data_IF_152083715787
#
_entry.id   IF_152083715787
#
_cell.length_a   1.000
_cell.length_b   1.000
_cell.length_c   1.000
_cell.angle_alpha   90.00
_cell.angle_beta   90.00
_cell.angle_gamma   90.00
#
_symmetry.space_group_name_H-M   'P 1'
#
loop_
_entity.id
_entity.type
_entity.pdbx_description
1 polymer ?
#
# COMPACT_ATOMS: atom_id res chain seq x y z
N UNK A 1 -45.33 -68.10 31.89
CA UNK A 1 -43.63 -68.04 31.77
C UNK A 1 -44.21 -67.57 29.80
N UNK A 2 -43.97 -66.40 29.18
CA UNK A 2 -43.13 -64.79 29.69
C UNK A 2 -43.61 -64.28 28.57
N UNK A 3 -44.10 -63.00 28.95
CA UNK A 3 -44.76 -61.83 28.19
C UNK A 3 -43.06 -60.97 27.89
N UNK A 4 -43.06 -60.52 26.35
CA UNK A 4 -41.81 -59.81 25.96
C UNK A 4 -42.75 -58.79 24.97
N UNK A 5 -43.06 -57.40 25.29
CA UNK A 5 -43.47 -56.34 24.27
C UNK A 5 -43.05 -56.13 23.12
N UNK A 6 -43.66 -55.49 22.11
CA UNK A 6 -43.22 -54.62 21.08
C UNK A 6 -42.40 -53.15 21.37
N UNK A 7 -41.20 -53.72 21.22
CA UNK A 7 -40.24 -52.21 21.71
C UNK A 7 -39.84 -52.10 19.62
N UNK A 8 -40.34 -50.93 19.10
CA UNK A 8 -39.86 -50.27 18.31
C UNK A 8 -38.89 -49.81 19.22
N UNK A 9 -37.97 -49.51 18.74
CA UNK A 9 -36.47 -48.40 19.82
C UNK A 9 -36.08 -47.72 17.87
N UNK A 10 -36.97 -46.89 17.96
CA UNK A 10 -36.44 -45.72 16.92
C UNK A 10 -34.74 -45.40 16.59
N UNK A 11 -34.36 -45.51 15.99
CA UNK A 11 -33.00 -45.10 15.78
C UNK A 11 -32.94 -43.62 16.28
N UNK A 12 -32.06 -43.72 16.80
CA UNK A 12 -31.33 -42.17 17.59
C UNK A 12 -30.43 -41.25 16.37
N UNK A 13 -31.06 -41.55 15.12
CA UNK A 13 -30.32 -40.28 14.17
C UNK A 13 -30.80 -38.96 15.11
N UNK A 14 -30.19 -38.64 16.05
CA UNK A 14 -29.90 -37.38 16.61
C UNK A 14 -28.51 -37.04 15.17
N UNK A 15 -28.94 -35.56 15.70
CA UNK A 15 -27.75 -35.04 14.85
C UNK A 15 -26.10 -35.03 15.70
N UNK A 16 -25.20 -35.19 15.19
CA UNK A 16 -23.66 -35.50 15.96
C UNK A 16 -23.79 -34.96 16.85
N UNK A 17 -22.75 -34.90 17.92
CA UNK A 17 -23.21 -33.97 18.85
C UNK A 17 -21.74 -32.94 18.54
N UNK A 18 -22.59 -31.79 18.68
CA UNK A 18 -21.79 -30.36 18.25
C UNK A 18 -20.50 -30.87 19.17
N UNK A 19 -19.09 -30.65 18.54
CA UNK A 19 -18.34 -30.72 18.79
C UNK A 19 -17.87 -29.68 19.85
N UNK A 20 -17.40 -29.48 20.90
CA UNK A 20 -17.78 -28.82 21.99
C UNK A 20 -16.58 -27.59 21.57
N UNK A 21 -17.77 -26.43 21.11
CA UNK A 21 -17.06 -24.86 21.46
C UNK A 21 -15.91 -24.83 22.57
N UNK A 22 -14.50 -25.13 22.03
CA UNK A 22 -13.86 -24.84 22.47
C UNK A 22 -13.57 -23.48 22.35
N UNK A 23 -14.25 -22.45 22.49
CA UNK A 23 -13.53 -21.12 22.63
C UNK A 23 -12.92 -20.89 21.34
N UNK A 24 -13.39 -21.13 19.97
CA UNK A 24 -12.59 -20.47 18.68
C UNK A 24 -13.12 -18.94 18.75
N UNK A 25 -11.84 -18.33 18.95
CA UNK A 25 -11.99 -16.60 19.02
C UNK A 25 -11.98 -16.31 17.87
N UNK A 26 -13.09 -16.31 17.04
CA UNK A 26 -13.09 -15.95 15.70
C UNK A 26 -13.80 -14.44 16.07
N UNK A 27 -12.76 -13.61 16.47
CA UNK A 27 -12.59 -11.95 16.29
C UNK A 27 -12.19 -11.89 15.24
N UNK A 28 -13.04 -10.88 14.22
CA UNK A 28 -12.76 -9.96 13.34
C UNK A 28 -11.63 -9.18 13.97
N UNK A 29 -10.43 -9.73 13.37
CA UNK A 29 -9.13 -8.65 13.70
C UNK A 29 -9.21 -7.21 12.87
N UNK A 30 -9.83 -6.63 11.76
CA UNK A 30 -10.12 -5.53 11.58
C UNK A 30 -11.07 -4.56 12.33
N UNK A 31 -12.12 -5.39 13.37
CA UNK A 31 -13.05 -4.55 14.36
C UNK A 31 -12.59 -4.40 15.45
N UNK A 32 -11.23 -4.64 15.70
CA UNK A 32 -9.88 -4.10 16.70
C UNK A 32 -8.84 -3.68 16.91
N UNK A 33 -8.55 -2.67 16.59
CA UNK A 33 -7.47 -1.83 16.14
C UNK A 33 -6.19 -2.03 16.83
N UNK A 34 -6.36 -3.21 17.93
CA UNK A 34 -5.12 -3.45 19.11
C UNK A 34 -4.76 -4.91 18.29
N UNK A 35 -5.80 -5.71 17.10
CA UNK A 35 -5.36 -6.93 16.89
C UNK A 35 -4.38 -6.97 15.41
N UNK A 36 -4.85 -5.19 15.08
CA UNK A 36 -3.84 -5.32 13.79
C UNK A 36 -2.96 -4.16 13.61
N UNK A 37 -2.13 -4.50 12.96
CA UNK A 37 -1.17 -3.51 12.38
C UNK A 37 -1.09 -2.25 11.33
N UNK A 38 -2.67 -2.13 10.94
CA UNK A 38 -2.62 -1.20 9.32
C UNK A 38 -2.55 0.04 9.46
N UNK A 39 -1.37 0.80 8.46
CA UNK A 39 -1.78 2.26 8.80
C UNK A 39 -3.15 2.80 8.94
N UNK A 40 -3.12 3.89 9.87
CA UNK A 40 -4.86 4.51 10.18
C UNK A 40 -5.63 5.06 8.96
N UNK A 41 -4.83 5.32 7.96
CA UNK A 41 -5.56 5.28 6.19
C UNK A 41 -5.85 3.98 6.02
N UNK A 42 -5.36 3.37 5.94
CA UNK A 42 -5.37 1.86 5.29
C UNK A 42 -6.49 0.76 5.19
N UNK A 43 -7.10 0.22 4.22
CA UNK A 43 -8.11 -0.84 4.30
C UNK A 43 -7.49 -1.66 4.99
N UNK A 44 -8.23 -2.04 5.89
CA UNK A 44 -7.72 -3.50 6.63
C UNK A 44 -9.05 -4.26 6.56
N UNK A 45 -8.95 -6.19 5.83
CA UNK A 45 -9.60 -6.71 5.03
C UNK A 45 -9.21 -8.26 6.12
N UNK A 46 -10.47 -8.84 6.33
CA UNK A 46 -10.32 -9.93 7.49
C UNK A 46 -11.41 -11.09 6.52
N UNK A 47 -11.11 -11.89 5.85
CA UNK A 47 -11.83 -13.06 4.69
C UNK A 47 -11.95 -14.39 5.82
N UNK A 48 -10.80 -14.22 6.58
CA UNK A 48 -11.06 -15.46 8.11
C UNK A 48 -10.33 -15.18 9.19
N UNK A 49 -11.25 -16.01 10.09
CA UNK A 49 -11.35 -15.62 11.52
C UNK A 49 -9.77 -15.51 12.59
N UNK A 50 -8.94 -14.34 12.45
CA UNK A 50 -7.88 -14.39 13.26
C UNK A 50 -6.83 -13.96 12.03
N UNK A 51 -7.35 -14.11 10.79
CA UNK A 51 -5.99 -13.17 9.87
C UNK A 51 -6.75 -12.10 9.33
N UNK A 52 -5.80 -11.30 9.07
CA UNK A 52 -6.09 -9.89 7.54
C UNK A 52 -5.18 -9.37 7.18
N UNK A 53 -5.49 -8.56 6.27
CA UNK A 53 -4.48 -7.73 5.70
C UNK A 53 -4.98 -6.77 5.25
N UNK A 54 -3.58 -5.61 5.23
CA UNK A 54 -3.84 -4.35 4.44
C UNK A 54 -3.48 -3.73 3.31
N UNK A 55 -4.30 -3.08 2.50
CA UNK A 55 -4.64 -2.16 1.80
C UNK A 55 -4.77 -0.63 2.13
N UNK A 56 -3.44 -0.17 0.78
CA UNK A 56 -3.46 1.65 0.84
C UNK A 56 -4.77 1.45 -0.29
N UNK A 57 -6.09 2.81 0.58
CA UNK A 57 -6.56 3.07 -0.20
C UNK A 57 -6.35 3.88 -1.54
N UNK A 58 -7.64 4.09 -2.62
CA UNK A 58 -7.79 4.41 -3.97
C UNK A 58 -6.54 6.21 -3.60
N UNK A 59 -5.69 6.80 -4.39
CA UNK A 59 -5.36 8.16 -3.89
C UNK A 59 -3.86 7.89 -3.18
N UNK A 60 -3.65 6.66 -3.18
CA UNK A 60 -2.24 6.40 -1.94
C UNK A 60 -1.36 5.33 -1.99
N UNK A 61 -0.62 5.29 -2.20
CA UNK A 61 0.43 4.30 -2.14
C UNK A 61 1.43 3.90 -0.97
N UNK A 62 1.63 2.85 -1.07
CA UNK A 62 2.08 2.20 0.06
C UNK A 62 4.05 2.34 0.16
N UNK A 63 4.42 2.83 1.17
CA UNK A 63 5.93 3.14 1.53
C UNK A 63 6.33 2.22 2.46
N UNK A 64 5.92 1.47 2.96
CA UNK A 64 6.30 0.12 4.01
C UNK A 64 7.59 -0.45 3.41
N UNK A 65 8.33 -0.60 4.18
CA UNK A 65 9.36 -1.57 4.15
C UNK A 65 9.27 -2.61 3.07
N UNK A 66 8.05 -3.08 4.06
CA UNK A 66 7.73 -4.87 4.03
C UNK A 66 6.72 -4.76 2.99
N UNK A 67 6.94 -3.86 1.76
CA UNK A 67 5.61 -3.74 1.26
C UNK A 67 5.37 -5.42 0.30
N UNK A 68 5.84 -6.31 0.34
CA UNK A 68 5.46 -8.12 -0.41
C UNK A 68 4.30 -8.40 0.84
N UNK A 69 5.28 -8.55 2.26
CA UNK A 69 5.25 -9.44 3.33
C UNK A 69 4.28 -8.97 4.43
N UNK A 70 4.14 -7.66 4.43
CA UNK A 70 3.17 -6.52 5.68
C UNK A 70 2.99 -4.62 4.56
N UNK A 71 2.01 -4.85 3.25
CA UNK A 71 1.48 -4.29 2.89
C UNK A 71 0.38 -3.27 3.90
N UNK A 72 0.08 -2.42 3.62
CA UNK A 72 -0.57 -1.41 4.11
C UNK A 72 -0.01 -0.82 5.50
N UNK A 73 1.14 -0.81 5.88
CA UNK A 73 1.53 -0.65 7.07
C UNK A 73 1.95 1.09 6.81
N UNK A 74 2.22 1.63 5.76
CA UNK A 74 2.77 2.87 5.35
C UNK A 74 2.13 3.42 4.52
N UNK A 75 0.80 4.43 4.14
CA UNK A 75 0.16 4.65 3.23
C UNK A 75 0.49 6.44 2.61
N UNK A 76 1.11 6.35 1.83
CA UNK A 76 1.00 8.07 2.02
C UNK A 76 0.26 8.26 0.55
N UNK A 77 -0.64 9.58 0.99
CA UNK A 77 -1.14 10.34 -0.14
C UNK A 77 -0.31 10.53 -1.27
N UNK A 78 -1.15 10.05 -2.36
CA UNK A 78 -0.54 10.39 -4.06
C UNK A 78 -1.09 12.29 -4.06
N UNK A 79 -0.26 13.05 -4.65
CA UNK A 79 -0.42 14.54 -4.65
C UNK A 79 0.37 14.65 -5.91
N UNK A 80 -0.89 15.47 -6.76
CA UNK A 80 0.29 15.87 -8.26
C UNK A 80 0.46 17.39 -7.41
N UNK A 81 1.79 17.72 -7.57
CA UNK A 81 2.49 18.62 -6.42
C UNK A 81 2.81 19.48 -7.99
N UNK A 82 2.94 19.01 -8.97
CA UNK A 82 3.27 19.29 -10.79
C UNK A 82 1.52 20.35 -10.60
N UNK A 83 0.29 20.00 -11.02
CA UNK A 83 -0.78 20.30 -10.82
C UNK A 83 -0.95 21.74 -9.86
N UNK A 84 -0.70 21.25 -8.40
CA UNK A 84 -1.24 22.12 -7.66
C UNK A 84 0.15 23.74 -7.68
N UNK A 85 1.57 23.28 -8.49
CA UNK A 85 2.20 24.46 -7.78
C UNK A 85 3.11 24.52 -6.98
N UNK A 86 2.71 23.36 -5.97
CA UNK A 86 3.45 23.28 -4.92
C UNK A 86 5.05 23.05 -4.87
N UNK A 87 5.95 22.51 -6.33
CA UNK A 87 6.99 21.88 -6.38
C UNK A 87 8.28 23.07 -6.41
N UNK A 88 9.15 22.13 -6.05
CA UNK A 88 10.55 22.92 -5.73
C UNK A 88 11.19 23.11 -7.52
N UNK A 89 11.08 22.89 -8.03
CA UNK A 89 11.43 22.65 -9.52
C UNK A 89 12.07 23.94 -10.01
N UNK A 90 13.17 24.08 -10.64
CA UNK A 90 14.15 25.48 -11.56
C UNK A 90 13.01 25.76 -12.18
N UNK A 91 13.00 26.79 -12.62
CA UNK A 91 12.35 27.68 -13.59
C UNK A 91 12.09 27.14 -15.00
N UNK A 92 13.54 26.29 -15.12
CA UNK A 92 14.35 26.45 -16.22
C UNK A 92 13.94 24.46 -16.04
N UNK A 93 13.03 23.81 -14.99
CA UNK A 93 13.06 22.77 -15.95
C UNK A 93 11.20 22.49 -15.55
N UNK A 94 11.17 21.01 -16.63
CA UNK A 94 9.71 20.86 -16.21
C UNK A 94 9.14 19.74 -14.76
N UNK A 95 8.29 19.44 -14.56
CA UNK A 95 7.30 19.26 -13.00
C UNK A 95 7.06 18.00 -14.05
N UNK A 96 7.40 16.91 -13.43
CA UNK A 96 6.57 15.46 -13.51
C UNK A 96 6.23 15.03 -12.03
N UNK A 97 5.17 14.71 -12.08
CA UNK A 97 4.27 13.88 -10.91
C UNK A 97 4.26 12.09 -10.89
N UNK A 98 4.60 11.83 -9.97
CA UNK A 98 5.06 10.57 -10.10
C UNK A 98 4.19 9.78 -8.77
N UNK A 99 3.71 8.69 -8.63
CA UNK A 99 3.32 8.08 -7.33
C UNK A 99 3.92 8.36 -6.18
N UNK A 100 5.44 8.78 -5.88
CA UNK A 100 6.25 8.62 -4.75
C UNK A 100 6.36 10.32 -4.34
N UNK A 101 5.58 11.39 -5.19
CA UNK A 101 5.76 12.91 -5.10
C UNK A 101 5.88 13.15 -6.40
N UNK A 102 7.03 14.08 -6.97
CA UNK A 102 7.07 14.77 -8.10
C UNK A 102 8.99 14.46 -8.36
N UNK A 103 9.32 14.55 -10.25
CA UNK A 103 10.60 14.80 -9.90
C UNK A 103 10.46 15.72 -11.01
N UNK A 104 11.70 16.41 -10.81
CA UNK A 104 12.14 17.76 -11.85
C UNK A 104 12.85 16.93 -12.86
N UNK A 105 12.68 17.60 -14.25
CA UNK A 105 13.92 17.69 -15.30
C UNK A 105 14.51 19.02 -16.01
N UNK A 106 15.63 19.00 -16.09
CA UNK A 106 16.12 20.15 -16.57
C UNK A 106 15.16 20.11 -17.62
N UNK A 107 14.88 21.05 -18.49
CA UNK A 107 14.42 21.96 -20.34
C UNK A 107 16.19 21.72 -20.99
N UNK A 108 14.99 21.22 -22.38
CA UNK A 108 16.60 21.27 -22.79
C UNK A 108 16.87 22.20 -23.65
N UNK A 109 18.36 22.08 -23.35
CA UNK A 109 19.39 22.82 -23.49
C UNK A 109 20.17 23.48 -21.99
N UNK A 110 19.36 23.03 -20.84
CA UNK A 110 20.30 23.24 -19.68
C UNK A 110 20.42 21.82 -19.08
N UNK A 111 21.38 21.94 -18.44
CA UNK A 111 22.06 21.09 -17.00
C UNK A 111 21.47 20.99 -16.04
N UNK A 112 21.60 19.84 -15.21
CA UNK A 112 21.58 19.72 -14.17
C UNK A 112 22.56 20.33 -13.30
N UNK A 113 22.85 21.16 -12.33
CA UNK A 113 23.21 21.88 -11.27
C UNK A 113 22.92 21.48 -9.80
N UNK A 114 21.89 20.97 -9.45
CA UNK A 114 21.67 20.27 -8.08
C UNK A 114 22.62 19.93 -7.06
N UNK A 115 22.73 20.68 -5.77
CA UNK A 115 23.53 19.76 -4.87
C UNK A 115 23.73 18.40 -4.87
N UNK A 116 22.35 17.51 -4.76
CA UNK A 116 22.03 16.72 -4.88
C UNK A 116 21.09 15.53 -6.12
N UNK A 117 21.43 15.86 -6.80
CA UNK A 117 21.18 15.33 -8.38
C UNK A 117 20.51 13.86 -8.54
N UNK A 118 20.46 13.36 -7.70
CA UNK A 118 20.05 11.68 -7.73
C UNK A 118 18.71 11.81 -6.57
N UNK A 119 18.37 12.90 -5.35
CA UNK A 119 17.59 12.37 -5.00
C UNK A 119 16.67 13.75 -5.07
N UNK A 120 16.76 14.93 -5.70
CA UNK A 120 16.35 16.28 -5.94
C UNK A 120 17.03 16.78 -7.50
N UNK A 121 16.87 15.90 -8.13
CA UNK A 121 17.04 16.65 -9.82
C UNK A 121 16.45 17.80 -10.01
N UNK A 122 16.72 18.76 -10.72
CA UNK A 122 16.54 19.50 -11.57
C UNK A 122 15.89 20.85 -10.60
N UNK A 123 16.16 20.68 -9.40
CA UNK A 123 16.45 22.18 -8.69
C UNK A 123 17.01 23.23 -8.90
N UNK A 124 18.38 23.30 -9.74
CA UNK A 124 19.14 24.19 -10.33
C UNK A 124 19.53 24.07 -11.65
N UNK A 125 18.57 24.27 -12.63
CA UNK A 125 19.26 24.13 -14.13
C UNK A 125 19.72 25.54 -14.36
N UNK A 126 20.78 24.75 -15.16
CA UNK A 126 21.89 25.97 -15.83
C UNK A 126 21.61 26.18 -17.38
N UNK A 127 22.20 26.74 -18.04
CA UNK A 127 21.97 26.98 -19.85
C UNK A 127 23.40 26.33 -19.62
N UNK A 128 23.55 25.02 -20.64
CA UNK A 128 24.47 24.21 -21.05
C UNK A 128 24.60 25.20 -22.21
N UNK A 129 26.03 25.72 -22.40
CA UNK A 129 27.27 26.12 -23.11
C UNK A 129 26.60 24.95 -24.43
N UNK A 130 26.69 25.73 -26.26
CA UNK A 130 26.78 24.92 -27.27
C UNK A 130 28.81 24.56 -27.25
N UNK A 131 28.31 23.44 -26.75
CA UNK A 131 30.06 22.99 -27.25
C UNK A 131 30.25 23.17 -28.65
N UNK A 132 30.70 24.71 -28.83
CA UNK A 132 30.87 24.90 -30.41
C UNK A 132 31.81 23.40 -30.87
N UNK A 133 31.27 23.33 -32.35
CA UNK A 133 32.01 22.42 -33.09
C UNK A 133 33.50 22.95 -33.59
N UNK A 134 34.78 22.38 -32.58
CA UNK A 134 35.72 22.69 -33.20
C UNK A 134 35.73 22.99 -34.64
N UNK A 135 35.92 24.28 -34.87
CA UNK A 135 36.55 24.71 -36.41
C UNK A 135 37.71 23.93 -36.80
N UNK A 136 37.75 22.55 -37.45
CA UNK A 136 39.08 22.11 -37.84
C UNK A 136 39.58 22.77 -39.22
N UNK A 137 40.38 23.58 -39.22
CA UNK A 137 40.66 24.69 -40.15
C UNK A 137 41.96 23.84 -40.98
#
# INVERSE_FOLDING_TARGET
MLLWPLLLAAAFFGPPPARAAGNCFCSNPCQDYSLHDCDSVAECVSDEPGYFHCQCPRGFYDVSPERLTKPGRKCKKIVDECALGTHECDTNADCVDTAEGYSCRCKSGYQDRSPDPLNAPGRSCRKAEPKEPIAVL
#
